data_IF_143613794443
#
_entry.id   IF_143613794443
#
_cell.length_a   1.000
_cell.length_b   1.000
_cell.length_c   1.000
_cell.angle_alpha   90.00
_cell.angle_beta   90.00
_cell.angle_gamma   90.00
#
_symmetry.space_group_name_H-M   'P 1'
#
loop_
_entity.id
_entity.type
_entity.pdbx_description
1 polymer ?
#
# COMPACT_ATOMS: atom_id res chain seq x y z
N UNK A 1 21.13 -0.26 -4.10
CA UNK A 1 21.14 1.35 -3.18
C UNK A 1 19.80 2.25 -3.92
N UNK A 2 18.97 2.83 -3.49
CA UNK A 2 17.70 3.15 -4.19
C UNK A 2 18.89 4.75 -4.21
N UNK A 3 18.39 5.42 -5.28
CA UNK A 3 18.80 6.64 -5.70
C UNK A 3 18.60 7.95 -5.08
N UNK A 4 19.49 8.80 -5.17
CA UNK A 4 19.90 9.86 -4.62
C UNK A 4 18.75 10.57 -4.88
N UNK A 5 17.90 11.17 -5.44
CA UNK A 5 16.60 11.74 -5.82
C UNK A 5 15.53 11.54 -4.65
N UNK A 6 15.35 13.14 -4.56
CA UNK A 6 13.84 13.16 -3.41
C UNK A 6 12.95 12.51 -4.27
N UNK A 7 12.76 11.19 -3.70
CA UNK A 7 11.60 10.64 -3.91
C UNK A 7 9.67 11.10 -3.80
N UNK A 8 10.04 11.95 -2.79
CA UNK A 8 8.61 12.43 -2.34
C UNK A 8 8.77 14.54 -2.70
N UNK A 9 8.13 14.83 -3.91
CA UNK A 9 7.99 15.69 -3.87
C UNK A 9 7.77 17.00 -2.69
N UNK A 10 7.92 18.32 -3.03
CA UNK A 10 7.74 19.48 -1.52
C UNK A 10 6.47 19.76 -1.48
N UNK A 11 5.52 19.43 -2.61
CA UNK A 11 3.55 19.86 -2.24
C UNK A 11 3.23 18.28 -1.92
N UNK A 12 3.76 17.25 -1.76
CA UNK A 12 3.54 16.00 -1.15
C UNK A 12 2.57 16.23 0.36
N UNK A 13 1.51 15.81 0.26
CA UNK A 13 0.70 15.96 1.81
C UNK A 13 0.62 14.21 2.58
N UNK A 14 1.07 13.90 1.78
CA UNK A 14 1.05 12.20 2.57
C UNK A 14 1.71 10.86 1.58
N UNK A 15 1.70 10.07 1.90
CA UNK A 15 2.30 8.83 0.99
C UNK A 15 1.18 7.87 1.14
N UNK A 16 0.69 7.35 -0.06
CA UNK A 16 -0.34 6.26 -0.05
C UNK A 16 0.63 5.06 -0.42
N UNK A 17 -0.15 3.99 0.52
CA UNK A 17 0.63 1.92 0.19
C UNK A 17 -0.45 2.05 -0.44
N UNK A 18 -0.55 1.70 -1.54
CA UNK A 18 -1.45 1.07 -2.61
C UNK A 18 -1.74 -0.15 -2.37
N UNK A 19 -2.19 -0.93 -1.17
CA UNK A 19 -1.90 -2.33 -0.80
C UNK A 19 -3.26 -3.29 -2.09
N UNK A 20 -2.46 -4.00 -2.89
CA UNK A 20 -3.66 -5.00 -3.75
C UNK A 20 -3.00 -6.68 -3.38
N UNK A 21 -1.75 -6.87 -3.57
CA UNK A 21 -1.08 -8.10 -3.53
C UNK A 21 -0.94 -8.49 -2.20
N UNK A 22 -0.31 -8.06 -1.19
CA UNK A 22 0.75 -8.40 -0.10
C UNK A 22 -0.58 -7.73 1.42
N UNK A 23 -1.96 -8.14 1.58
CA UNK A 23 -3.08 -7.80 2.45
C UNK A 23 -2.31 -8.16 3.74
N UNK A 24 -1.54 -8.44 4.24
CA UNK A 24 -0.85 -8.22 5.27
C UNK A 24 -0.14 -6.98 5.85
N UNK A 25 -0.22 -6.52 7.44
CA UNK A 25 0.81 -5.75 7.99
C UNK A 25 2.49 -6.56 8.68
N UNK A 26 2.20 -7.49 8.87
CA UNK A 26 3.19 -8.25 9.47
C UNK A 26 4.00 -8.34 8.18
N UNK A 27 5.37 -8.45 8.28
CA UNK A 27 6.33 -8.95 7.32
C UNK A 27 6.06 -7.90 5.80
N UNK A 28 5.84 -7.00 5.56
CA UNK A 28 5.48 -6.48 4.73
C UNK A 28 6.60 -5.97 4.15
N UNK A 29 7.05 -5.40 3.35
CA UNK A 29 8.25 -5.12 2.92
C UNK A 29 7.86 -3.71 1.92
N UNK A 30 6.75 -3.54 1.10
CA UNK A 30 6.56 -2.53 0.35
C UNK A 30 5.71 -1.65 1.65
N UNK A 31 5.51 -1.94 2.63
CA UNK A 31 4.36 -0.90 3.68
C UNK A 31 5.45 -0.58 4.88
N UNK A 32 6.97 -1.21 4.89
CA UNK A 32 7.67 -0.83 5.89
C UNK A 32 8.56 0.19 5.18
N UNK A 33 8.79 -0.14 3.60
CA UNK A 33 9.36 0.83 3.07
C UNK A 33 8.34 2.37 2.91
N UNK A 34 6.98 2.36 2.84
CA UNK A 34 6.46 3.13 3.18
C UNK A 34 6.24 3.93 3.51
N UNK A 35 6.34 3.62 5.05
CA UNK A 35 6.10 3.68 6.64
C UNK A 35 7.93 4.70 6.72
N UNK A 36 8.83 4.28 6.21
CA UNK A 36 10.17 4.89 5.84
C UNK A 36 10.33 5.72 5.24
N UNK A 37 9.73 5.94 4.29
CA UNK A 37 9.55 7.68 3.07
C UNK A 37 8.40 8.19 4.25
N UNK A 38 7.33 8.07 5.17
CA UNK A 38 6.47 8.92 5.66
C UNK A 38 7.40 9.35 6.51
N UNK A 39 7.97 9.02 7.36
CA UNK A 39 9.02 9.04 8.53
C UNK A 39 9.84 10.13 8.19
N UNK A 40 10.32 9.87 7.00
CA UNK A 40 11.71 10.64 6.53
C UNK A 40 11.23 11.98 6.21
N UNK A 41 10.02 11.89 5.46
CA UNK A 41 9.15 12.82 5.07
C UNK A 41 8.38 14.07 6.05
N UNK A 42 7.93 13.08 7.04
CA UNK A 42 7.23 13.87 8.07
C UNK A 42 5.75 14.11 7.57
N UNK A 43 5.24 13.21 6.62
CA UNK A 43 4.09 13.03 6.02
C UNK A 43 2.92 11.63 6.57
N UNK A 44 2.27 11.89 6.85
CA UNK A 44 0.76 10.72 6.77
C UNK A 44 1.35 9.90 6.18
N UNK A 45 1.13 8.94 6.31
CA UNK A 45 0.99 7.46 5.64
C UNK A 45 -0.18 7.10 5.28
N UNK A 46 -1.29 6.40 4.48
CA UNK A 46 -1.91 6.02 4.41
C UNK A 46 -1.69 4.88 3.35
N UNK A 47 -3.14 4.03 4.08
CA UNK A 47 -3.03 2.25 3.29
C UNK A 47 -3.82 2.51 2.77
N UNK A 48 -4.38 2.06 1.40
CA UNK A 48 -5.57 2.11 0.32
C UNK A 48 -5.86 0.87 -0.48
N UNK A 49 -6.89 0.24 0.03
CA UNK A 49 -7.46 -1.00 -0.91
C UNK A 49 -8.25 -0.59 -2.15
N UNK A 50 -7.63 -1.28 -3.09
CA UNK A 50 -9.18 -0.88 -4.43
C UNK A 50 -9.86 -2.45 -4.15
N UNK A 51 -11.16 -2.33 -4.00
CA UNK A 51 -11.84 -3.53 -4.47
C UNK A 51 -12.48 -3.05 -6.17
N UNK A 52 -12.21 -4.57 -6.62
CA UNK A 52 -12.22 -4.19 -7.92
C UNK A 52 -13.84 -5.45 -8.40
N UNK A 53 -14.70 -4.59 -8.71
CA UNK A 53 -15.99 -5.89 -9.23
C UNK A 53 -16.04 -7.50 -9.50
N UNK A 54 -14.87 -7.09 -10.75
CA UNK A 54 -14.46 -8.51 -11.22
C UNK A 54 -13.29 -8.72 -11.45
N UNK A 55 -12.69 -9.76 -10.75
CA UNK A 55 -10.96 -10.20 -11.07
C UNK A 55 -11.06 -11.18 -11.41
N UNK A 56 -10.58 -11.67 -12.94
CA UNK A 56 -10.27 -12.57 -13.27
C UNK A 56 -12.04 -13.65 -13.31
N UNK A 57 -11.65 -14.97 -13.03
CA UNK A 57 -12.95 -15.80 -12.43
C UNK A 57 -12.80 -15.65 -11.05
N UNK A 58 -12.86 -15.04 -10.66
CA UNK A 58 -12.69 -14.93 -8.65
C UNK A 58 -14.30 -15.20 -8.48
N UNK A 59 -14.34 -16.24 -7.87
CA UNK A 59 -15.77 -16.65 -7.22
C UNK A 59 -16.12 -15.73 -5.85
N UNK A 60 -17.36 -15.68 -5.49
CA UNK A 60 -18.08 -15.25 -4.47
C UNK A 60 -17.22 -15.52 -3.35
N UNK A 61 -16.95 -17.00 -3.19
CA UNK A 61 -16.18 -17.58 -2.33
C UNK A 61 -14.46 -16.92 -1.80
N UNK A 62 -13.93 -16.49 -3.18
CA UNK A 62 -12.82 -15.76 -3.08
C UNK A 62 -13.11 -14.48 -2.70
N UNK A 63 -13.51 -13.62 -2.92
CA UNK A 63 -14.21 -12.29 -2.23
C UNK A 63 -14.97 -12.33 -0.91
N UNK A 64 -15.58 -13.54 -0.66
CA UNK A 64 -15.65 -13.61 0.95
C UNK A 64 -14.31 -13.63 1.98
N UNK A 65 -13.49 -14.73 1.20
CA UNK A 65 -12.03 -15.24 1.97
C UNK A 65 -11.29 -13.59 2.25
N UNK A 66 -11.05 -12.95 0.74
CA UNK A 66 -10.82 -11.55 0.95
C UNK A 66 -10.90 -10.45 1.81
N UNK A 67 -12.06 -10.44 2.28
CA UNK A 67 -12.82 -9.58 2.76
C UNK A 67 -12.97 -9.73 4.00
N UNK A 68 -12.72 -11.33 4.65
CA UNK A 68 -12.25 -11.07 6.08
C UNK A 68 -11.17 -11.32 6.73
N UNK A 69 -10.14 -11.26 5.81
CA UNK A 69 -8.66 -11.02 6.40
C UNK A 69 -8.32 -12.15 7.03
#
# INVERSE_FOLDING_TARGET
MLSKDKVVPDRATGIVYWMSRDQRVQDNWALLYAQGLALKAKLPLHVCFCLVPKFLDATIRHYDFLLRG
#
